data_IF_125145476424
#
_entry.id   IF_125145476424
#
_cell.length_a   1.000
_cell.length_b   1.000
_cell.length_c   1.000
_cell.angle_alpha   90.00
_cell.angle_beta   90.00
_cell.angle_gamma   90.00
#
_symmetry.space_group_name_H-M   'P 1'
#
loop_
_entity.id
_entity.type
_entity.pdbx_description
1 polymer ?
#
# COMPACT_ATOMS: atom_id res chain seq x y z
N UNK A 1 27.13 20.28 63.54
CA UNK A 1 25.97 20.61 62.49
C UNK A 1 26.29 19.53 61.64
N UNK A 2 25.37 18.56 61.47
CA UNK A 2 25.57 17.57 60.12
C UNK A 2 25.00 17.90 58.93
N UNK A 3 25.81 17.48 58.14
CA UNK A 3 25.50 17.05 56.32
C UNK A 3 23.91 18.01 55.79
N UNK A 4 23.77 18.41 55.06
CA UNK A 4 22.77 18.94 54.06
C UNK A 4 23.62 19.22 52.37
N UNK A 5 23.70 18.02 52.15
CA UNK A 5 23.82 17.59 50.78
C UNK A 5 23.58 16.59 49.80
N UNK A 6 22.56 16.09 49.89
CA UNK A 6 22.12 15.29 48.91
C UNK A 6 20.91 14.65 48.46
N UNK A 7 19.93 15.90 47.26
CA UNK A 7 18.78 15.74 46.87
C UNK A 7 18.75 16.20 45.47
N UNK A 8 19.94 16.85 44.96
CA UNK A 8 19.75 16.96 43.22
C UNK A 8 20.02 16.13 42.43
N UNK A 9 20.31 14.56 42.12
CA UNK A 9 20.85 13.74 41.34
C UNK A 9 19.85 12.63 40.89
N UNK A 10 18.58 12.64 41.23
CA UNK A 10 17.55 11.85 40.84
C UNK A 10 16.77 12.50 39.81
N UNK A 11 16.54 13.30 39.58
CA UNK A 11 15.29 13.94 38.58
C UNK A 11 15.98 13.96 37.09
N UNK A 12 17.12 13.91 36.83
CA UNK A 12 18.05 14.07 35.69
C UNK A 12 17.71 12.84 34.67
N UNK A 13 17.93 11.46 35.66
CA UNK A 13 18.02 10.49 35.31
C UNK A 13 16.29 9.68 34.51
N UNK A 14 15.44 9.99 34.99
CA UNK A 14 14.06 10.16 34.31
C UNK A 14 14.03 10.75 33.16
N UNK A 15 14.21 12.14 32.69
CA UNK A 15 14.39 12.41 31.66
C UNK A 15 14.59 11.85 30.29
N UNK A 16 15.83 11.60 30.51
CA UNK A 16 16.56 10.89 29.88
C UNK A 16 15.94 9.52 29.18
N UNK A 17 15.76 8.52 29.72
CA UNK A 17 14.50 7.46 29.39
C UNK A 17 13.50 7.48 28.71
N UNK A 18 12.91 8.65 28.83
CA UNK A 18 11.74 9.22 28.16
C UNK A 18 11.82 9.47 26.34
N UNK A 19 12.83 9.78 26.50
CA UNK A 19 13.62 10.48 24.60
C UNK A 19 14.18 9.53 24.13
N UNK A 20 15.45 8.73 24.55
CA UNK A 20 15.54 7.30 24.21
C UNK A 20 14.63 6.00 23.80
N UNK A 21 14.19 5.78 24.54
CA UNK A 21 12.70 4.96 24.79
C UNK A 21 11.83 5.14 23.63
N UNK A 22 11.28 6.49 23.41
CA UNK A 22 9.89 6.72 22.21
C UNK A 22 10.67 6.79 21.07
N UNK A 23 12.16 6.81 20.54
CA UNK A 23 12.61 6.43 19.61
C UNK A 23 12.44 5.50 19.07
N UNK A 24 13.17 4.87 19.74
CA UNK A 24 13.29 3.34 19.72
C UNK A 24 11.72 2.46 19.53
N UNK A 25 10.62 2.43 19.95
CA UNK A 25 9.52 2.38 19.74
C UNK A 25 9.21 3.03 18.53
N UNK A 26 9.33 4.13 17.81
CA UNK A 26 8.64 4.89 16.52
C UNK A 26 9.13 3.98 15.75
N UNK A 27 10.65 3.74 15.99
CA UNK A 27 11.41 2.89 14.25
C UNK A 27 11.35 1.67 14.23
N UNK A 28 10.82 0.99 15.72
CA UNK A 28 10.25 -0.47 15.90
C UNK A 28 8.45 -0.10 14.92
N UNK A 29 7.61 0.57 15.45
CA UNK A 29 6.85 0.67 14.68
C UNK A 29 6.24 0.84 13.11
N UNK A 30 7.77 1.33 12.87
CA UNK A 30 7.66 2.31 11.62
C UNK A 30 8.10 1.28 10.57
N UNK A 31 9.08 0.49 11.45
CA UNK A 31 9.27 -1.07 11.02
C UNK A 31 8.34 -2.02 10.56
N UNK A 32 7.63 -2.37 11.82
CA UNK A 32 6.47 -3.77 11.49
C UNK A 32 5.46 -2.86 10.43
N UNK A 33 4.97 -1.68 10.54
CA UNK A 33 3.92 -1.43 9.09
C UNK A 33 4.70 -1.81 7.84
N UNK A 34 6.15 -1.12 7.43
CA UNK A 34 6.90 -1.31 6.36
C UNK A 34 6.39 -2.47 6.03
N UNK A 35 6.86 -3.87 6.68
CA UNK A 35 6.97 -4.74 6.57
C UNK A 35 5.66 -5.36 6.37
N UNK A 36 4.49 -4.76 7.23
CA UNK A 36 3.04 -5.10 6.85
C UNK A 36 2.34 -5.27 5.10
N UNK A 37 2.77 -4.04 5.18
CA UNK A 37 2.57 -3.36 3.71
C UNK A 37 3.17 -4.11 2.94
N UNK A 38 4.66 -3.90 2.91
CA UNK A 38 5.03 -4.36 1.96
C UNK A 38 5.24 -6.07 1.41
N UNK A 39 4.55 -7.13 2.49
CA UNK A 39 4.25 -8.42 2.17
C UNK A 39 3.10 -8.03 1.55
N UNK A 40 1.78 -7.49 2.14
CA UNK A 40 0.44 -7.67 1.16
C UNK A 40 0.78 -6.73 0.08
N UNK A 41 1.48 -5.94 -0.62
CA UNK A 41 1.42 -5.51 -1.72
C UNK A 41 2.14 -6.21 -2.48
N UNK A 42 3.79 -7.39 -1.55
CA UNK A 42 4.31 -8.43 -3.08
C UNK A 42 3.34 -9.71 -3.33
N UNK A 43 2.52 -9.72 -2.37
CA UNK A 43 1.55 -10.97 -2.36
C UNK A 43 0.40 -10.58 -3.44
N UNK A 44 0.07 -9.08 -3.44
CA UNK A 44 -0.97 -8.71 -4.37
C UNK A 44 -0.41 -8.85 -5.78
N UNK A 45 0.72 -8.39 -6.02
CA UNK A 45 1.79 -8.10 -7.02
C UNK A 45 2.15 -9.64 -7.55
N UNK A 46 2.34 -10.65 -6.86
CA UNK A 46 2.59 -12.13 -7.73
C UNK A 46 1.29 -12.88 -7.81
N UNK A 47 0.63 -12.54 -7.64
CA UNK A 47 -0.90 -13.21 -6.97
C UNK A 47 -1.50 -13.47 -8.91
N UNK A 48 -2.14 -14.60 -9.28
CA UNK A 48 -2.82 -14.74 -10.57
C UNK A 48 -4.25 -13.48 -10.24
N UNK A 49 -4.44 -13.46 -11.53
CA UNK A 49 -5.51 -12.07 -11.58
C UNK A 49 -6.70 -12.60 -10.97
N UNK A 50 -7.50 -13.34 -11.24
CA UNK A 50 -8.37 -13.79 -10.29
C UNK A 50 -8.56 -13.55 -8.31
N UNK A 51 -6.84 -13.55 -8.05
CA UNK A 51 -6.69 -13.12 -6.56
C UNK A 51 -6.57 -11.83 -6.15
N UNK A 52 -6.44 -11.22 -7.14
CA UNK A 52 -6.28 -9.78 -7.05
C UNK A 52 -7.09 -8.51 -6.41
N UNK A 53 -8.47 -9.19 -6.67
CA UNK A 53 -10.09 -8.48 -6.25
C UNK A 53 -9.46 -8.75 -4.95
N UNK A 54 -10.19 -9.79 -4.25
CA UNK A 54 -9.67 -10.03 -2.77
C UNK A 54 -8.74 -9.51 -1.95
N UNK A 55 -7.26 -9.64 -2.42
CA UNK A 55 -5.96 -8.90 -2.32
C UNK A 55 -6.09 -7.59 -1.73
N UNK A 56 -6.61 -7.36 -3.00
CA UNK A 56 -6.99 -5.59 -2.98
C UNK A 56 -7.51 -4.81 -1.61
N UNK A 57 -8.74 -5.66 -1.54
CA UNK A 57 -9.65 -5.50 -0.27
C UNK A 57 -8.70 -5.50 1.39
N UNK A 58 -7.93 -6.27 0.73
CA UNK A 58 -7.27 -6.99 2.33
C UNK A 58 -6.05 -5.94 2.67
N UNK A 59 -5.38 -5.28 1.25
CA UNK A 59 -4.68 -4.30 1.04
C UNK A 59 -4.92 -3.19 1.63
N UNK A 60 -6.25 -2.89 1.04
CA UNK A 60 -7.27 -1.52 1.76
C UNK A 60 -7.67 -1.52 3.14
N UNK A 61 -8.06 -2.80 3.69
CA UNK A 61 -8.21 -2.83 4.95
C UNK A 61 -6.91 -2.41 5.89
N UNK A 62 -5.69 -2.53 5.43
CA UNK A 62 -4.41 -2.59 6.51
C UNK A 62 -4.60 -1.43 7.14
N UNK A 63 -4.12 -0.77 8.31
CA UNK A 63 -4.16 0.21 8.99
C UNK A 63 -2.62 1.00 8.29
N UNK A 64 -2.43 2.15 8.50
CA UNK A 64 -1.20 3.12 8.49
C UNK A 64 -1.41 4.30 9.53
N UNK A 65 -0.23 4.39 10.26
CA UNK A 65 0.02 5.51 11.23
C UNK A 65 1.07 6.25 10.72
N UNK A 66 1.85 5.98 10.32
CA UNK A 66 2.56 6.93 9.75
C UNK A 66 2.23 7.62 8.10
N UNK A 67 2.90 8.45 7.67
CA UNK A 67 2.66 9.48 6.64
C UNK A 67 2.95 8.53 5.53
N UNK A 68 4.69 8.24 5.64
CA UNK A 68 4.99 7.49 4.71
C UNK A 68 4.44 6.12 4.62
N UNK A 69 3.70 5.39 5.59
CA UNK A 69 3.40 4.25 5.51
C UNK A 69 1.76 4.37 4.89
N UNK A 70 1.09 5.68 4.97
CA UNK A 70 -0.42 6.08 4.59
C UNK A 70 0.00 6.30 2.88
N UNK A 71 1.09 7.11 2.56
CA UNK A 71 1.17 7.10 1.26
C UNK A 71 1.43 6.05 0.07
N UNK A 72 2.29 5.15 0.90
CA UNK A 72 2.82 3.83 -0.10
C UNK A 72 1.27 3.18 -0.13
N UNK A 73 0.49 3.15 1.12
CA UNK A 73 -0.76 2.22 0.93
C UNK A 73 -1.82 2.72 -0.42
N UNK A 74 -1.80 4.27 -0.04
CA UNK A 74 -2.58 5.10 -1.03
C UNK A 74 -2.24 4.98 -2.41
N UNK A 75 -0.93 4.73 -2.93
CA UNK A 75 -0.48 5.13 -4.25
C UNK A 75 -0.49 3.69 -4.61
N UNK A 76 -0.28 2.29 -3.84
CA UNK A 76 -0.45 1.12 -4.38
C UNK A 76 -2.08 0.76 -4.73
N UNK A 77 -2.73 0.99 -3.43
CA UNK A 77 -4.39 0.72 -3.62
C UNK A 77 -4.82 1.22 -5.17
N UNK A 78 -4.55 2.86 -5.25
CA UNK A 78 -5.02 3.11 -6.24
C UNK A 78 -4.41 2.38 -7.71
N UNK A 79 -2.95 2.26 -7.55
CA UNK A 79 -2.50 1.47 -8.77
C UNK A 79 -3.45 0.13 -9.06
N UNK A 80 -3.18 -0.88 -8.00
CA UNK A 80 -4.16 -2.02 -8.15
C UNK A 80 -5.44 -2.23 -8.59
N UNK A 81 -6.19 -1.05 -8.01
CA UNK A 81 -7.71 -1.07 -8.48
C UNK A 81 -7.84 -0.26 -9.72
N UNK A 82 -6.95 0.15 -10.70
CA UNK A 82 -7.18 0.37 -11.99
C UNK A 82 -6.63 -0.95 -12.38
N UNK A 83 -5.67 -1.70 -11.92
CA UNK A 83 -5.37 -3.16 -12.51
C UNK A 83 -6.50 -4.12 -12.11
N UNK A 84 -6.93 -4.13 -11.35
CA UNK A 84 -8.61 -4.74 -11.24
C UNK A 84 -9.57 -4.75 -12.39
N UNK A 85 -10.06 -3.26 -12.05
CA UNK A 85 -11.23 -2.41 -12.76
C UNK A 85 -10.75 -3.05 -14.85
N UNK A 86 -9.30 -2.91 -14.99
CA UNK A 86 -9.07 -3.27 -16.58
C UNK A 86 -9.21 -4.88 -16.68
N UNK A 87 -9.00 -5.38 -15.71
CA UNK A 87 -9.20 -7.56 -15.62
C UNK A 87 -11.17 -7.55 -15.68
N UNK A 88 -11.72 -6.76 -14.88
CA UNK A 88 -13.11 -6.85 -14.76
C UNK A 88 -13.89 -6.24 -16.21
N UNK A 89 -13.23 -5.49 -16.61
CA UNK A 89 -13.67 -5.10 -17.77
C UNK A 89 -13.69 -5.91 -19.18
N UNK A 90 -12.10 -5.94 -19.45
CA UNK A 90 -12.06 -7.32 -20.15
C UNK A 90 -12.40 -8.62 -20.00
N UNK A 91 -12.94 -9.01 -18.89
CA UNK A 91 -13.87 -10.28 -18.47
C UNK A 91 -15.46 -9.80 -19.12
N UNK A 92 -15.89 -8.73 -18.66
CA UNK A 92 -16.90 -7.95 -19.50
C UNK A 92 -16.61 -8.35 -21.35
N UNK A 93 -15.94 -7.43 -21.76
CA UNK A 93 -16.10 -7.53 -23.12
C UNK A 93 -15.61 -9.39 -23.47
N UNK A 94 -15.12 -10.12 -23.19
CA UNK A 94 -15.37 -11.28 -23.32
C UNK A 94 -16.23 -12.19 -23.24
N UNK A 95 -16.88 -11.67 -22.40
CA UNK A 95 -18.72 -12.13 -21.93
C UNK A 95 -19.67 -11.58 -23.00
N UNK A 96 -19.56 -10.55 -23.34
CA UNK A 96 -20.40 -10.02 -24.45
C UNK A 96 -20.21 -10.19 -25.74
N UNK A 97 -19.04 -10.94 -26.05
CA UNK A 97 -18.28 -11.76 -27.90
C UNK A 97 -19.03 -12.90 -27.50
N UNK A 98 -19.57 -13.71 -25.95
CA UNK A 98 -19.77 -15.17 -26.34
C UNK A 98 -21.14 -15.08 -26.89
N UNK A 99 -22.09 -14.09 -26.56
CA UNK A 99 -23.53 -13.97 -26.11
C UNK A 99 -23.80 -14.35 -28.00
N UNK A 100 -25.03 -15.19 -27.99
CA UNK A 100 -25.58 -15.41 -29.41
C UNK A 100 -26.17 -14.41 -29.39
N UNK A 101 -26.57 -13.47 -30.57
CA UNK A 101 -27.62 -12.01 -30.78
C UNK A 101 -27.04 -11.42 -32.22
N UNK A 102 -28.11 -10.78 -32.20
CA UNK A 102 -26.98 -9.42 -33.71
C UNK A 102 -26.20 -8.53 -32.64
N UNK A 103 -25.09 -9.02 -34.22
CA UNK A 103 -23.64 -8.65 -33.37
C UNK A 103 -23.38 -7.48 -33.22
N UNK A 104 -23.97 -6.63 -33.85
CA UNK A 104 -23.15 -5.09 -34.02
C UNK A 104 -23.94 -4.27 -32.78
N UNK A 105 -24.39 -4.63 -31.58
CA UNK A 105 -24.57 -4.02 -30.40
C UNK A 105 -23.66 -4.70 -29.30
N UNK A 106 -23.71 -5.56 -29.43
CA UNK A 106 -22.76 -6.22 -28.42
C UNK A 106 -20.86 -6.37 -28.78
N UNK A 107 -20.80 -6.20 -30.16
CA UNK A 107 -19.79 -5.47 -30.48
C UNK A 107 -18.70 -4.50 -30.17
N UNK A 108 -19.79 -3.04 -30.09
CA UNK A 108 -19.87 -1.95 -29.76
C UNK A 108 -19.67 -1.70 -28.13
N UNK A 109 -19.86 -2.87 -28.14
CA UNK A 109 -20.64 -2.22 -25.81
C UNK A 109 -18.91 -3.02 -25.68
N UNK A 110 -18.70 -4.27 -26.46
CA UNK A 110 -17.32 -4.75 -25.81
C UNK A 110 -16.21 -4.50 -26.12
N UNK A 111 -15.95 -3.36 -27.64
CA UNK A 111 -15.08 -2.25 -27.58
C UNK A 111 -14.59 -1.13 -26.66
N UNK A 112 -16.29 -0.80 -26.14
CA UNK A 112 -16.35 0.17 -25.20
C UNK A 112 -15.66 -0.50 -23.72
N UNK A 113 -15.78 -1.56 -23.47
CA UNK A 113 -14.82 -2.42 -22.19
C UNK A 113 -13.57 -2.28 -22.74
N UNK A 114 -12.98 -3.07 -23.60
CA UNK A 114 -12.13 -2.81 -24.08
C UNK A 114 -11.12 -1.44 -23.68
N UNK A 115 -11.35 -0.71 -24.54
CA UNK A 115 -10.95 0.66 -24.40
C UNK A 115 -10.83 1.43 -23.07
N UNK A 116 -11.77 0.49 -21.65
CA UNK A 116 -11.65 1.27 -20.75
C UNK A 116 -10.68 0.32 -20.22
N UNK A 117 -10.62 -1.17 -20.61
CA UNK A 117 -9.69 -2.01 -19.72
C UNK A 117 -7.99 -1.19 -19.86
N UNK A 118 -8.15 -1.00 -21.26
CA UNK A 118 -6.95 -0.23 -22.22
C UNK A 118 -6.37 1.03 -21.37
N UNK A 119 -7.50 1.91 -20.75
CA UNK A 119 -6.97 3.06 -20.30
C UNK A 119 -6.65 3.16 -18.55
N UNK A 120 -7.47 1.90 -18.24
CA UNK A 120 -7.16 1.49 -16.64
C UNK A 120 -5.78 0.63 -16.62
N UNK A 121 -5.16 0.05 -17.77
CA UNK A 121 -3.87 -0.66 -17.53
C UNK A 121 -2.77 0.71 -17.70
N UNK A 122 -2.85 1.24 -18.92
CA UNK A 122 -1.93 2.44 -18.67
C UNK A 122 -1.45 3.09 -17.27
N UNK A 123 -3.39 3.46 -17.10
CA UNK A 123 -3.12 4.30 -15.20
C UNK A 123 -2.10 3.32 -14.24
N UNK A 124 -2.66 2.13 -14.58
CA UNK A 124 -2.08 1.18 -13.67
C UNK A 124 -0.14 1.05 -14.08
N UNK A 125 -0.03 0.74 -14.98
CA UNK A 125 1.67 0.86 -15.07
C UNK A 125 2.20 2.05 -14.50
N UNK A 126 1.77 3.11 -14.97
CA UNK A 126 2.19 4.37 -14.39
C UNK A 126 2.50 4.52 -12.45
N UNK A 127 1.36 4.21 -12.37
CA UNK A 127 0.97 4.16 -10.65
C UNK A 127 1.84 2.45 -10.04
N UNK A 128 2.22 1.53 -10.77
CA UNK A 128 2.55 0.23 -9.85
C UNK A 128 3.90 0.70 -10.01
N UNK A 129 4.72 1.50 -11.14
CA UNK A 129 6.15 2.09 -11.00
C UNK A 129 6.50 2.94 -9.63
N UNK A 130 5.33 3.91 -9.38
CA UNK A 130 5.57 4.35 -8.34
C UNK A 130 5.08 4.04 -7.41
N UNK A 131 4.36 2.95 -7.11
CA UNK A 131 4.03 2.42 -5.50
C UNK A 131 5.53 1.64 -5.34
N UNK A 132 6.48 1.07 -6.80
CA UNK A 132 7.30 0.00 -6.21
C UNK A 132 8.61 1.44 -5.61
N UNK A 133 8.38 2.14 -6.07
CA UNK A 133 9.68 3.44 -5.82
C UNK A 133 9.13 3.73 -4.41
N UNK A 134 7.79 4.02 -3.67
CA UNK A 134 7.64 4.39 -2.23
C UNK A 134 7.52 2.97 -1.67
N UNK A 135 7.22 1.61 -2.19
CA UNK A 135 7.87 0.97 -1.16
C UNK A 135 9.33 0.44 -1.14
N UNK A 136 10.15 0.77 -2.05
CA UNK A 136 11.49 1.47 -1.62
C UNK A 136 12.28 2.28 -0.64
N UNK A 137 11.71 3.24 -1.23
CA UNK A 137 12.02 4.35 0.43
C UNK A 137 11.59 4.09 1.55
N UNK A 138 10.29 3.51 1.49
CA UNK A 138 9.78 3.43 3.29
C UNK A 138 10.61 2.16 3.56
N UNK A 139 11.04 1.33 2.93
CA UNK A 139 11.84 -0.29 3.22
C UNK A 139 13.55 0.73 3.51
N UNK A 140 13.50 1.56 3.41
CA UNK A 140 15.08 2.42 3.34
C UNK A 140 14.91 3.26 4.76
N UNK A 141 13.69 4.35 4.62
CA UNK A 141 13.74 4.91 6.22
C UNK A 141 13.62 3.99 6.92
N UNK A 142 12.59 2.86 7.22
CA UNK A 142 12.32 2.01 8.73
C UNK A 142 13.77 1.15 8.85
N UNK A 143 14.76 1.00 7.62
CA UNK A 143 16.04 0.57 8.78
C UNK A 143 17.27 1.88 8.48
N UNK A 144 16.71 2.97 8.41
CA UNK A 144 17.83 4.18 8.58
C UNK A 144 17.09 5.20 8.67
N UNK A 145 16.19 5.18 9.84
CA UNK A 145 15.26 6.68 10.21
C UNK A 145 16.64 7.89 10.78
N UNK A 146 16.44 9.00 10.23
CA UNK A 146 17.08 10.03 10.31
C UNK A 146 17.23 10.63 12.33
#
# INVERSE_FOLDING_TARGET
MTSMLRSGLVAAALAACALFGCRSEEKRALEIEADRLGKAIDALRAAPNEAKGPLLRALQAIPCSSEPACELKAVCTIAYAHHVSALEASARAADLLKRPGDDTKATLDAAGELARAEADLASARELTERCAAAQGELRRSARNPD
#
